data_IF_987825508342
#
_entry.id   IF_987825508342
#
_cell.length_a   1.000
_cell.length_b   1.000
_cell.length_c   1.000
_cell.angle_alpha   90.00
_cell.angle_beta   90.00
_cell.angle_gamma   90.00
#
_symmetry.space_group_name_H-M   'P 1'
#
loop_
_entity.id
_entity.type
_entity.pdbx_description
1 polymer ?
#
# COMPACT_ATOMS: atom_id res chain seq x y z
N UNK A 1 1.48 24.95 -15.08
CA UNK A 1 1.10 24.65 -16.28
C UNK A 1 -0.38 24.04 -16.09
N UNK A 2 -0.97 22.70 -15.53
CA UNK A 2 -2.11 22.59 -15.40
C UNK A 2 -3.44 23.56 -15.58
N UNK A 3 -2.77 24.73 -15.22
CA UNK A 3 -4.06 26.27 -15.26
C UNK A 3 -4.05 26.18 -16.45
N UNK A 4 -2.75 25.98 -17.72
CA UNK A 4 -2.97 26.20 -19.20
C UNK A 4 -3.67 25.45 -20.18
N UNK A 5 -4.09 24.36 -19.94
CA UNK A 5 -5.05 23.51 -20.21
C UNK A 5 -6.03 22.95 -19.32
N UNK A 6 -6.96 22.29 -20.39
CA UNK A 6 -8.35 21.51 -19.84
C UNK A 6 -8.20 19.80 -20.21
N UNK A 7 -8.36 19.50 -19.50
CA UNK A 7 -8.81 17.92 -20.04
C UNK A 7 -10.50 17.10 -19.58
N UNK A 8 -10.98 16.45 -19.94
CA UNK A 8 -12.28 15.82 -19.48
C UNK A 8 -11.96 15.12 -17.97
N UNK A 9 -13.00 15.49 -16.81
CA UNK A 9 -13.21 14.97 -15.82
C UNK A 9 -12.91 13.73 -15.37
N UNK A 10 -13.20 12.37 -16.30
CA UNK A 10 -13.02 11.30 -16.71
C UNK A 10 -11.17 10.69 -16.40
N UNK A 11 -10.68 11.65 -16.68
CA UNK A 11 -9.08 11.59 -17.02
C UNK A 11 -8.21 12.46 -16.32
N UNK A 12 -8.65 13.39 -15.00
CA UNK A 12 -8.20 13.99 -13.87
C UNK A 12 -7.25 13.30 -12.93
N UNK A 13 -7.74 12.30 -12.69
CA UNK A 13 -6.98 11.34 -11.99
C UNK A 13 -5.64 10.36 -12.49
N UNK A 14 -6.07 10.02 -14.14
CA UNK A 14 -4.59 9.45 -14.97
C UNK A 14 -3.85 10.83 -14.84
N UNK A 15 -4.54 11.69 -15.41
CA UNK A 15 -3.42 13.03 -15.83
C UNK A 15 -2.71 13.74 -14.36
N UNK A 16 -2.92 14.08 -13.70
CA UNK A 16 -2.49 14.55 -12.41
C UNK A 16 -1.58 13.34 -11.69
N UNK A 17 -1.52 11.89 -11.70
CA UNK A 17 -0.82 10.78 -11.32
C UNK A 17 0.60 10.95 -12.59
N UNK A 18 0.13 10.91 -13.77
CA UNK A 18 0.98 10.15 -14.60
C UNK A 18 2.16 11.80 -15.39
N UNK A 19 2.04 12.64 -15.01
CA UNK A 19 2.73 13.95 -14.94
C UNK A 19 2.70 14.67 -14.25
N UNK A 20 3.84 14.69 -13.07
CA UNK A 20 4.19 16.03 -12.39
C UNK A 20 4.31 17.22 -12.30
N UNK A 21 4.77 17.28 -13.84
CA UNK A 21 5.32 18.62 -14.77
C UNK A 21 4.04 19.62 -14.82
N UNK A 22 3.02 19.04 -14.58
CA UNK A 22 2.04 19.92 -14.31
C UNK A 22 1.92 21.27 -13.32
N UNK A 23 3.12 20.77 -12.18
CA UNK A 23 3.09 22.45 -11.42
C UNK A 23 3.81 22.71 -11.78
N UNK A 24 4.70 22.77 -12.81
CA UNK A 24 5.28 23.20 -13.40
C UNK A 24 5.15 24.94 -13.66
N UNK A 25 6.01 26.15 -12.77
CA UNK A 25 5.64 27.15 -13.49
C UNK A 25 6.53 27.48 -15.56
N UNK A 26 5.42 27.70 -16.43
CA UNK A 26 6.10 27.86 -17.61
C UNK A 26 6.18 29.06 -18.03
N UNK A 27 7.62 29.06 -18.34
CA UNK A 27 8.24 30.36 -18.80
C UNK A 27 8.78 30.85 -20.21
N UNK A 28 9.10 31.66 -20.43
CA UNK A 28 9.53 31.57 -22.62
C UNK A 28 11.06 31.45 -22.29
N UNK A 29 12.03 32.08 -21.18
CA UNK A 29 13.19 32.37 -21.55
C UNK A 29 13.76 31.45 -20.36
N UNK A 30 15.33 31.66 -20.22
CA UNK A 30 15.97 30.60 -19.70
C UNK A 30 16.62 32.27 -18.50
N UNK A 31 16.74 33.51 -18.95
CA UNK A 31 16.63 34.52 -18.01
C UNK A 31 15.84 34.75 -17.34
N UNK A 32 14.18 34.44 -18.18
CA UNK A 32 13.16 34.72 -16.88
C UNK A 32 12.96 34.28 -16.13
N UNK A 33 13.61 32.43 -16.29
CA UNK A 33 13.74 31.66 -15.31
C UNK A 33 14.62 31.74 -13.96
N UNK A 34 15.77 32.65 -13.93
CA UNK A 34 16.89 32.85 -13.33
C UNK A 34 16.41 33.53 -12.42
N UNK A 35 15.47 34.68 -13.17
CA UNK A 35 15.23 35.84 -12.24
C UNK A 35 14.32 35.33 -11.46
N UNK A 36 13.51 34.64 -11.66
CA UNK A 36 12.52 33.78 -10.42
C UNK A 36 12.99 33.63 -9.82
N UNK A 37 14.57 32.51 -9.43
CA UNK A 37 14.61 31.58 -8.99
C UNK A 37 15.27 32.84 -8.18
N UNK A 38 16.10 33.81 -8.18
CA UNK A 38 16.78 34.71 -7.81
C UNK A 38 15.90 35.48 -6.61
N UNK A 39 14.50 35.86 -7.30
CA UNK A 39 13.81 36.78 -6.80
C UNK A 39 13.21 35.78 -5.12
N UNK A 40 12.68 34.08 -5.71
CA UNK A 40 12.53 32.94 -4.59
C UNK A 40 13.27 32.98 -3.44
N UNK A 41 14.71 33.20 -3.88
CA UNK A 41 16.21 33.40 -2.79
C UNK A 41 16.05 34.12 -1.77
N UNK A 42 15.67 35.29 -2.81
CA UNK A 42 15.47 36.50 -2.02
C UNK A 42 14.64 36.56 -1.04
N UNK A 43 13.65 36.65 -1.68
CA UNK A 43 12.25 36.47 -0.46
C UNK A 43 11.95 35.19 0.23
N UNK A 44 13.11 34.23 0.16
CA UNK A 44 12.73 32.99 1.11
C UNK A 44 11.53 32.24 0.76
N UNK A 45 10.78 32.17 -0.34
CA UNK A 45 9.12 31.91 -1.32
C UNK A 45 9.47 30.52 -1.41
N UNK A 46 10.75 29.76 -1.10
CA UNK A 46 10.88 28.28 -1.49
C UNK A 46 11.26 28.00 -2.57
N UNK A 47 11.15 26.87 -3.44
CA UNK A 47 11.80 26.21 -4.33
C UNK A 47 10.27 25.99 -5.45
N UNK A 48 10.98 26.62 -6.47
CA UNK A 48 9.71 26.07 -7.80
C UNK A 48 10.61 25.40 -8.40
N UNK A 49 9.79 24.57 -9.84
CA UNK A 49 10.47 24.25 -10.75
C UNK A 49 10.16 25.20 -12.38
N UNK A 50 11.00 25.31 -12.89
CA UNK A 50 10.01 25.88 -14.03
C UNK A 50 10.06 25.11 -15.77
N UNK A 51 9.30 25.18 -16.69
CA UNK A 51 9.27 25.15 -17.67
C UNK A 51 9.58 26.02 -18.94
N UNK A 52 10.80 25.56 -18.78
CA UNK A 52 11.51 26.60 -19.90
C UNK A 52 11.47 26.89 -21.69
N UNK A 53 10.11 27.27 -22.56
CA UNK A 53 9.66 27.13 -23.88
C UNK A 53 10.62 27.25 -24.71
N UNK A 54 11.58 27.87 -24.53
CA UNK A 54 12.68 28.02 -25.97
C UNK A 54 13.51 26.80 -25.87
N UNK A 55 13.42 26.55 -24.84
CA UNK A 55 14.32 24.59 -24.86
C UNK A 55 13.36 23.47 -25.64
N UNK A 56 11.98 23.84 -25.21
CA UNK A 56 11.01 22.86 -26.15
C UNK A 56 10.86 22.80 -27.35
N UNK A 57 11.56 23.70 -28.26
CA UNK A 57 10.95 23.99 -29.68
C UNK A 57 11.78 22.53 -30.31
N UNK A 58 12.41 21.94 -29.96
CA UNK A 58 13.22 20.59 -30.44
C UNK A 58 11.89 19.67 -30.81
N UNK A 59 10.90 19.53 -30.11
CA UNK A 59 9.43 18.71 -29.93
C UNK A 59 8.86 19.02 -31.28
N UNK A 60 8.88 20.46 -31.95
CA UNK A 60 8.19 20.68 -32.98
C UNK A 60 7.87 19.71 -33.82
N UNK A 61 8.64 19.07 -34.48
CA UNK A 61 8.65 17.58 -35.56
C UNK A 61 7.62 16.54 -35.06
N UNK A 62 8.37 16.07 -34.12
CA UNK A 62 7.47 15.10 -32.92
C UNK A 62 6.15 15.61 -33.00
N UNK A 63 5.43 16.34 -32.64
CA UNK A 63 4.17 17.08 -32.20
C UNK A 63 3.25 16.72 -33.79
N UNK A 64 3.70 17.06 -34.91
CA UNK A 64 3.04 16.86 -35.66
C UNK A 64 3.12 15.17 -36.27
N UNK A 65 3.83 14.28 -35.54
CA UNK A 65 3.68 12.91 -36.24
C UNK A 65 3.00 12.65 -35.11
N UNK A 66 1.55 11.70 -36.11
CA UNK A 66 0.29 11.26 -35.72
C UNK A 66 0.79 9.67 -35.24
N UNK A 67 1.27 9.27 -34.35
CA UNK A 67 1.08 8.36 -34.03
C UNK A 67 0.03 7.64 -33.48
N UNK A 68 0.05 6.37 -34.60
CA UNK A 68 -1.51 5.71 -33.90
C UNK A 68 -0.91 4.68 -32.97
N UNK A 69 -1.46 4.10 -32.10
CA UNK A 69 -1.55 3.18 -30.85
C UNK A 69 -1.85 2.06 -31.41
N UNK A 70 -1.09 1.02 -31.03
CA UNK A 70 -1.29 -0.18 -31.31
C UNK A 70 -3.05 -1.08 -30.79
N UNK A 71 -3.36 -0.37 -29.52
CA UNK A 71 -4.78 -0.98 -29.44
C UNK A 71 -5.74 0.12 -29.30
N UNK A 72 -5.67 1.49 -30.13
CA UNK A 72 -6.47 2.56 -29.85
C UNK A 72 -6.97 3.00 -28.99
N UNK A 73 -6.08 2.92 -27.86
CA UNK A 73 -6.20 3.80 -26.39
C UNK A 73 -5.55 5.18 -26.91
N UNK A 74 -6.31 5.89 -26.16
CA UNK A 74 -5.72 7.39 -26.08
C UNK A 74 -5.11 7.85 -25.60
N UNK A 75 -4.18 8.55 -26.10
CA UNK A 75 -2.91 9.43 -25.48
C UNK A 75 -3.70 10.77 -24.48
N UNK A 76 -3.15 10.58 -23.60
CA UNK A 76 -3.09 11.99 -22.58
C UNK A 76 -3.26 13.47 -23.05
N UNK A 77 -2.08 13.60 -24.36
CA UNK A 77 -1.69 14.84 -24.96
C UNK A 77 -2.66 15.20 -25.62
N UNK A 78 -3.54 14.27 -26.66
CA UNK A 78 -4.14 14.65 -27.57
C UNK A 78 -5.56 14.93 -26.99
N UNK A 79 -6.16 14.51 -26.12
CA UNK A 79 -7.10 14.65 -25.08
C UNK A 79 -7.34 16.06 -24.25
N UNK A 80 -5.97 16.88 -24.41
CA UNK A 80 -5.70 17.85 -24.05
C UNK A 80 -6.26 19.11 -24.32
N UNK A 81 -7.27 20.22 -24.68
CA UNK A 81 -7.60 21.32 -25.06
C UNK A 81 -6.89 22.35 -24.16
N UNK A 82 -6.21 23.40 -25.18
CA UNK A 82 -5.36 24.21 -24.54
C UNK A 82 -5.80 25.71 -25.57
N UNK A 83 -5.59 26.70 -24.63
CA UNK A 83 -5.94 27.99 -25.27
C UNK A 83 -5.07 28.74 -26.42
N UNK A 84 -4.03 28.65 -26.10
CA UNK A 84 -2.61 28.73 -27.22
C UNK A 84 -2.04 28.04 -27.35
N UNK A 85 -2.01 27.48 -28.89
CA UNK A 85 -1.24 26.37 -29.15
C UNK A 85 0.70 26.10 -28.69
N UNK A 86 0.94 27.24 -28.57
CA UNK A 86 2.54 27.26 -27.82
C UNK A 86 2.70 27.12 -26.72
N UNK A 87 1.48 26.68 -25.55
CA UNK A 87 1.47 25.86 -24.51
C UNK A 87 0.87 24.14 -24.68
N UNK A 88 0.65 23.55 -25.79
CA UNK A 88 1.21 22.28 -26.40
C UNK A 88 2.22 22.01 -26.60
N UNK A 89 3.71 22.71 -26.50
CA UNK A 89 4.88 22.52 -26.26
C UNK A 89 5.15 21.87 -25.01
N UNK A 90 4.88 22.84 -23.91
CA UNK A 90 4.95 22.22 -23.09
C UNK A 90 4.55 20.74 -22.14
N UNK A 91 2.93 20.54 -22.47
CA UNK A 91 2.41 19.44 -22.29
C UNK A 91 3.20 18.41 -23.10
N UNK A 92 3.52 18.76 -24.39
CA UNK A 92 3.66 17.43 -25.18
C UNK A 92 5.51 16.83 -24.58
N UNK A 93 5.97 18.20 -23.90
CA UNK A 93 7.30 17.81 -23.20
C UNK A 93 7.19 17.08 -21.94
N UNK A 94 6.21 17.41 -21.20
CA UNK A 94 5.72 16.78 -20.00
C UNK A 94 5.30 15.53 -20.07
N UNK A 95 4.27 14.90 -21.13
CA UNK A 95 3.49 13.64 -21.14
C UNK A 95 3.45 12.86 -22.26
N UNK A 96 4.83 13.19 -23.47
CA UNK A 96 4.75 12.81 -24.59
C UNK A 96 4.11 11.87 -25.44
N UNK A 97 4.43 10.98 -24.89
CA UNK A 97 3.41 9.52 -25.78
C UNK A 97 2.74 8.90 -24.54
N UNK A 98 2.35 9.22 -23.15
CA UNK A 98 2.03 8.68 -22.74
C UNK A 98 0.07 8.03 -22.73
N UNK A 99 -0.37 6.71 -22.82
CA UNK A 99 -1.55 6.82 -23.25
C UNK A 99 -2.08 6.42 -21.66
N UNK A 100 -3.53 6.14 -21.85
CA UNK A 100 -4.31 5.94 -20.65
C UNK A 100 -5.21 4.89 -21.17
N UNK A 101 -5.11 3.99 -20.66
CA UNK A 101 -6.23 2.56 -20.77
C UNK A 101 -7.02 2.53 -19.29
N UNK A 102 -7.98 1.92 -19.93
CA UNK A 102 -9.29 1.51 -19.42
C UNK A 102 -8.82 0.22 -18.99
N UNK A 103 -8.31 -0.14 -17.49
CA UNK A 103 -8.48 -1.44 -16.66
C UNK A 103 -9.91 -2.12 -16.90
N UNK A 104 -9.18 -3.48 -17.31
CA UNK A 104 -10.92 -3.97 -17.32
C UNK A 104 -11.62 -3.90 -16.34
N UNK A 105 -12.98 -3.69 -16.02
CA UNK A 105 -14.02 -3.83 -14.99
C UNK A 105 -13.95 -5.21 -14.29
N UNK A 106 -13.63 -6.25 -14.75
CA UNK A 106 -13.57 -7.73 -15.00
C UNK A 106 -12.28 -7.99 -14.08
N UNK A 107 -10.90 -7.28 -14.18
CA UNK A 107 -10.04 -7.55 -13.41
C UNK A 107 -9.92 -7.18 -12.05
N UNK A 108 -11.17 -5.88 -11.76
CA UNK A 108 -11.19 -4.81 -10.42
C UNK A 108 -12.34 -5.90 -9.87
N UNK A 109 -13.40 -6.41 -10.73
CA UNK A 109 -13.85 -7.10 -9.83
C UNK A 109 -13.45 -8.51 -9.34
N UNK A 110 -12.77 -9.19 -9.64
CA UNK A 110 -12.69 -10.17 -9.36
C UNK A 110 -11.72 -9.52 -8.11
N UNK A 111 -10.60 -9.06 -8.47
CA UNK A 111 -9.64 -8.01 -7.32
C UNK A 111 -10.76 -7.77 -6.08
N UNK A 112 -11.86 -7.40 -6.24
CA UNK A 112 -13.03 -6.65 -5.30
C UNK A 112 -13.25 -8.40 -4.41
N UNK A 113 -13.79 -9.24 -5.00
CA UNK A 113 -14.23 -10.46 -4.39
C UNK A 113 -12.94 -11.14 -4.09
N UNK A 114 -11.85 -10.91 -4.46
CA UNK A 114 -11.04 -11.90 -3.42
C UNK A 114 -10.51 -11.11 -2.11
N UNK A 115 -10.67 -9.94 -2.37
CA UNK A 115 -10.16 -9.23 -0.70
C UNK A 115 -11.98 -9.34 0.16
N UNK A 116 -12.93 -9.32 -0.10
CA UNK A 116 -13.89 -9.95 0.37
C UNK A 116 -13.75 -11.55 1.17
N UNK A 117 -13.06 -12.18 0.42
CA UNK A 117 -12.56 -13.45 0.77
C UNK A 117 -11.33 -13.74 1.82
N UNK A 118 -10.74 -12.86 1.40
CA UNK A 118 -9.77 -12.27 2.65
C UNK A 118 -10.22 -12.16 3.88
N UNK A 119 -11.15 -10.98 4.18
CA UNK A 119 -11.59 -10.61 4.74
C UNK A 119 -12.58 -11.65 6.04
N UNK A 120 -13.29 -12.42 5.00
CA UNK A 120 -13.69 -13.53 5.23
C UNK A 120 -13.05 -14.73 6.31
N UNK A 121 -12.30 -15.08 5.70
CA UNK A 121 -11.56 -16.41 6.17
C UNK A 121 -10.51 -15.20 7.36
N UNK A 122 -10.13 -14.48 7.34
CA UNK A 122 -9.50 -13.78 8.38
C UNK A 122 -10.68 -13.80 9.86
N UNK A 123 -11.94 -13.21 9.28
CA UNK A 123 -12.98 -13.43 10.68
C UNK A 123 -12.80 -14.84 11.00
N UNK A 124 -12.70 -16.07 10.12
CA UNK A 124 -13.19 -16.92 10.26
C UNK A 124 -11.71 -17.69 11.40
N UNK A 125 -10.44 -16.90 11.09
CA UNK A 125 -9.49 -17.48 11.67
C UNK A 125 -9.24 -16.94 13.47
N UNK A 126 -9.74 -15.61 13.43
CA UNK A 126 -9.85 -14.90 14.38
C UNK A 126 -11.03 -16.06 15.51
N UNK A 127 -11.95 -15.88 14.97
CA UNK A 127 -13.37 -17.09 15.86
C UNK A 127 -12.13 -18.61 16.30
N UNK A 128 -11.69 -18.99 15.58
CA UNK A 128 -10.76 -20.04 15.68
C UNK A 128 -9.91 -19.77 16.84
N UNK A 129 -9.26 -19.16 16.65
CA UNK A 129 -8.34 -19.04 17.61
C UNK A 129 -8.84 -18.31 19.08
N UNK A 130 -10.24 -18.03 19.22
CA UNK A 130 -11.04 -17.88 20.61
C UNK A 130 -11.12 -19.28 21.32
N UNK A 131 -11.89 -19.96 20.50
CA UNK A 131 -12.26 -21.18 20.64
C UNK A 131 -10.88 -22.04 21.43
N UNK A 132 -9.95 -22.30 20.32
CA UNK A 132 -8.83 -22.65 20.55
C UNK A 132 -8.16 -22.45 22.52
N UNK A 133 -8.28 -21.14 22.58
CA UNK A 133 -7.97 -20.36 23.53
C UNK A 133 -8.66 -20.59 24.94
N UNK A 134 -10.22 -21.13 24.15
CA UNK A 134 -10.77 -21.45 25.71
C UNK A 134 -10.95 -23.03 26.10
N UNK A 135 -10.88 -23.64 25.00
CA UNK A 135 -10.35 -25.45 25.13
C UNK A 135 -8.96 -25.09 25.69
N UNK A 136 -7.86 -24.29 25.48
CA UNK A 136 -6.78 -24.55 25.99
C UNK A 136 -6.96 -24.09 28.11
N UNK A 137 -7.76 -22.79 27.80
CA UNK A 137 -7.83 -22.98 29.32
C UNK A 137 -8.69 -24.07 30.47
N UNK A 138 -9.78 -24.65 29.43
CA UNK A 138 -10.70 -25.67 29.85
C UNK A 138 -9.37 -26.86 29.85
N UNK A 139 -8.32 -27.40 29.17
CA UNK A 139 -8.04 -28.61 29.03
C UNK A 139 -6.58 -28.58 30.75
N UNK A 140 -6.35 -27.46 31.24
CA UNK A 140 -5.46 -26.71 32.45
C UNK A 140 -6.12 -27.65 33.26
N UNK A 141 -5.76 -28.36 34.20
CA UNK A 141 -6.05 -29.03 35.30
C UNK A 141 -5.91 -28.16 36.40
N UNK A 142 -6.68 -28.17 37.45
CA UNK A 142 -7.43 -26.91 38.11
C UNK A 142 -5.93 -26.54 39.36
N UNK A 143 -5.62 -25.52 39.92
CA UNK A 143 -4.98 -25.93 40.78
C UNK A 143 -4.85 -26.42 42.07
N UNK A 144 -6.33 -26.57 42.48
CA UNK A 144 -6.57 -27.36 43.32
C UNK A 144 -7.01 -29.05 43.53
N UNK A 145 -7.02 -29.16 42.15
CA UNK A 145 -7.13 -30.65 41.92
C UNK A 145 -5.66 -31.12 41.90
N UNK A 146 -4.08 -30.20 41.29
CA UNK A 146 -3.01 -31.02 41.10
C UNK A 146 -2.91 -30.86 43.04
N UNK A 147 -3.14 -29.76 43.85
CA UNK A 147 -2.70 -30.13 45.06
C UNK A 147 -3.01 -30.89 46.06
N UNK A 148 -4.29 -31.24 45.97
CA UNK A 148 -4.88 -32.84 45.91
C UNK A 148 -4.33 -33.87 45.92
N UNK A 149 -3.95 -34.04 44.71
CA UNK A 149 -3.41 -35.02 44.02
C UNK A 149 -2.00 -35.05 44.73
N UNK A 150 -0.94 -34.05 45.15
CA UNK A 150 0.12 -34.05 45.57
C UNK A 150 -0.19 -34.73 46.88
N UNK A 151 -0.85 -34.37 47.60
CA UNK A 151 -1.51 -34.78 49.37
C UNK A 151 -1.61 -36.35 49.25
N UNK A 152 -2.23 -36.93 48.35
CA UNK A 152 -2.58 -38.37 47.84
C UNK A 152 -1.55 -38.78 47.64
N UNK A 153 -0.72 -38.32 47.16
CA UNK A 153 0.93 -38.75 46.95
C UNK A 153 1.81 -39.23 48.21
N UNK A 154 1.78 -37.90 48.89
CA UNK A 154 2.28 -38.05 50.20
C UNK A 154 1.86 -39.02 51.40
N UNK A 155 0.33 -39.19 51.47
CA UNK A 155 -0.24 -40.46 52.02
C UNK A 155 0.23 -41.59 51.50
N UNK A 156 -0.07 -41.92 50.01
CA UNK A 156 0.08 -43.32 49.78
C UNK A 156 1.61 -44.09 50.02
N UNK A 157 2.83 -42.89 49.82
CA UNK A 157 4.07 -43.16 50.11
C UNK A 157 4.28 -43.03 51.33
N UNK A 158 3.40 -42.60 52.15
CA UNK A 158 3.58 -42.91 53.95
C UNK A 158 3.28 -44.35 54.39
N UNK A 159 1.73 -44.82 53.44
CA UNK A 159 1.35 -46.36 53.71
C UNK A 159 2.25 -46.93 53.29
N UNK A 160 2.44 -46.83 52.17
CA UNK A 160 3.62 -47.74 51.14
C UNK A 160 4.98 -48.00 52.40
N UNK A 161 5.40 -47.00 53.40
CA UNK A 161 6.70 -47.27 53.71
C UNK A 161 6.23 -47.98 55.17
N UNK A 162 5.03 -47.31 56.08
CA UNK A 162 4.58 -47.93 56.92
C UNK A 162 4.22 -50.02 56.51
N UNK A 163 4.08 -50.22 55.28
CA UNK A 163 3.70 -51.72 54.88
C UNK A 163 5.19 -52.40 54.68
N UNK A 164 5.99 -51.58 54.24
CA UNK A 164 7.42 -52.42 54.44
C UNK A 164 7.75 -52.20 55.89
N UNK A 165 7.77 -51.28 56.44
CA UNK A 165 8.04 -51.55 58.12
C UNK A 165 7.62 -52.97 58.62
N UNK A 166 6.22 -53.40 58.52
CA UNK A 166 5.39 -53.87 59.20
C UNK A 166 6.21 -55.47 58.68
N UNK A 167 6.10 -55.32 57.21
CA UNK A 167 6.74 -56.60 56.67
C UNK A 167 8.20 -57.02 56.60
N UNK A 168 9.10 -56.08 57.31
CA UNK A 168 10.01 -56.15 57.85
C UNK A 168 10.22 -56.62 59.19
N UNK A 169 9.41 -56.28 60.16
CA UNK A 169 9.26 -56.72 61.06
C UNK A 169 8.87 -58.09 61.88
N UNK A 170 7.82 -58.47 60.79
CA UNK A 170 7.03 -59.48 60.95
C UNK A 170 8.47 -60.81 60.42
N UNK A 171 9.23 -60.65 59.15
CA UNK A 171 10.19 -61.64 58.52
C UNK A 171 10.91 -61.42 59.99
N UNK A 172 11.43 -60.30 60.90
CA UNK A 172 12.80 -60.77 61.90
C UNK A 172 11.79 -61.45 63.11
N UNK A 173 10.61 -62.16 63.00
CA UNK A 173 10.11 -62.90 64.54
C UNK A 173 9.87 -63.91 63.92
N UNK A 174 10.63 -64.71 62.56
CA UNK A 174 9.89 -65.84 61.75
C UNK A 174 11.74 -66.45 62.21
#
# INVERSE_FOLDING_TARGET
MGDLGAIDAKYDVAISTACPGLDYIVVETTGAAQACVELLRRETLGVATFMILEKQVEYLPKLKEKVSMPEGVPRLFDLIKVRDERMKFAFFAALGNTVVAKISTREYDALGTMFQQIDSLNSQHSYIEKQLDSLEAASQPRKDELDRLEELKKENNFYRRKRRLINLYKGLKS
#
